data_IF_745157845071
#
_entry.id   IF_745157845071
#
_cell.length_a   1.000
_cell.length_b   1.000
_cell.length_c   1.000
_cell.angle_alpha   90.00
_cell.angle_beta   90.00
_cell.angle_gamma   90.00
#
_symmetry.space_group_name_H-M   'P 1'
#
loop_
_entity.id
_entity.type
_entity.pdbx_description
1 polymer ?
#
# COMPACT_ATOMS: atom_id res chain seq x y z
N UNK A 1 14.26 -17.72 -25.11
CA UNK A 1 13.59 -19.12 -25.18
C UNK A 1 13.72 -19.83 -24.23
N UNK A 2 11.87 -19.61 -23.49
CA UNK A 2 11.53 -20.33 -22.44
C UNK A 2 9.47 -20.78 -22.88
N UNK A 3 9.25 -20.98 -23.62
CA UNK A 3 8.54 -21.54 -24.03
C UNK A 3 8.23 -23.11 -24.17
N UNK A 4 9.21 -23.90 -23.22
CA UNK A 4 9.20 -24.77 -22.83
C UNK A 4 8.11 -25.20 -21.94
N UNK A 5 6.83 -26.24 -22.58
CA UNK A 5 6.20 -26.73 -22.21
C UNK A 5 4.72 -26.44 -22.28
N UNK A 6 3.83 -26.15 -22.87
CA UNK A 6 2.65 -26.09 -23.31
C UNK A 6 1.70 -26.10 -22.17
N UNK A 7 1.79 -27.38 -21.00
CA UNK A 7 1.15 -27.25 -20.16
C UNK A 7 1.25 -26.01 -18.84
N UNK A 8 2.33 -24.77 -18.87
CA UNK A 8 1.90 -23.63 -17.90
C UNK A 8 1.65 -22.60 -18.42
N UNK A 9 1.25 -22.31 -19.95
CA UNK A 9 0.80 -21.22 -20.19
C UNK A 9 -0.74 -21.10 -19.45
N UNK A 10 -1.38 -21.51 -19.45
CA UNK A 10 -2.76 -21.55 -18.57
C UNK A 10 -2.27 -21.06 -17.47
N UNK A 11 -1.48 -21.82 -16.66
CA UNK A 11 -1.23 -21.28 -15.16
C UNK A 11 -0.55 -19.86 -15.23
N UNK A 12 0.10 -19.29 -16.03
CA UNK A 12 1.07 -18.36 -16.44
C UNK A 12 -0.02 -16.91 -17.01
N UNK A 13 -1.27 -17.25 -17.65
CA UNK A 13 -2.31 -16.38 -18.12
C UNK A 13 -3.53 -16.44 -16.53
N UNK A 14 -3.73 -17.21 -15.88
CA UNK A 14 -4.23 -17.28 -14.64
C UNK A 14 -3.76 -16.51 -13.39
N UNK A 15 -2.45 -16.43 -13.42
CA UNK A 15 -1.29 -15.53 -12.83
C UNK A 15 -1.58 -14.60 -12.74
N UNK A 16 -0.77 -13.77 -14.43
CA UNK A 16 -1.28 -13.15 -14.76
C UNK A 16 -2.57 -11.77 -14.87
N UNK A 17 -3.47 -12.81 -15.08
CA UNK A 17 -4.92 -12.23 -14.53
C UNK A 17 -5.24 -12.01 -13.17
N UNK A 18 -5.16 -13.17 -12.28
CA UNK A 18 -4.74 -12.55 -10.43
C UNK A 18 -4.05 -11.19 -10.48
N UNK A 19 -2.52 -11.39 -10.61
CA UNK A 19 -1.71 -10.73 -10.31
C UNK A 19 -2.18 -9.06 -10.87
N UNK A 20 -2.50 -9.11 -12.48
CA UNK A 20 -3.21 -7.93 -12.76
C UNK A 20 -4.62 -7.51 -11.72
N UNK A 21 -5.42 -8.17 -11.58
CA UNK A 21 -6.88 -7.53 -10.42
C UNK A 21 -6.24 -7.50 -9.21
N UNK A 22 -4.72 -7.76 -8.25
CA UNK A 22 -4.62 -7.69 -7.03
C UNK A 22 -3.41 -6.48 -7.31
N UNK A 23 -3.32 -5.65 -8.21
CA UNK A 23 -2.37 -4.40 -8.62
C UNK A 23 -3.18 -3.68 -8.49
N UNK A 24 -4.21 -3.51 -9.49
CA UNK A 24 -5.64 -2.65 -9.53
C UNK A 24 -6.09 -2.36 -8.13
N UNK A 25 -6.29 -3.94 -7.70
CA UNK A 25 -6.99 -3.54 -6.34
C UNK A 25 -6.18 -2.89 -5.19
N UNK A 26 -4.75 -2.99 -5.39
CA UNK A 26 -4.03 -2.31 -4.26
C UNK A 26 -3.81 -1.08 -4.48
N UNK A 27 -4.07 -0.80 -5.71
CA UNK A 27 -3.84 1.04 -6.22
C UNK A 27 -5.07 1.81 -5.21
N UNK A 28 -6.26 1.55 -5.51
CA UNK A 28 -7.42 2.02 -4.22
C UNK A 28 -7.15 1.97 -3.34
N UNK A 29 -6.81 1.42 -2.19
CA UNK A 29 -6.12 0.95 -0.91
C UNK A 29 -4.99 2.05 -0.54
N UNK A 30 -3.82 1.84 -1.66
CA UNK A 30 -2.85 2.73 -1.21
C UNK A 30 -3.19 4.66 -0.92
N UNK A 31 -4.17 5.01 -1.90
CA UNK A 31 -4.91 5.94 -1.79
C UNK A 31 -5.50 6.23 -0.76
N UNK A 32 -6.50 5.28 -0.26
CA UNK A 32 -7.10 5.07 0.70
C UNK A 32 -6.39 5.69 2.18
N UNK A 33 -5.19 4.80 1.99
CA UNK A 33 -4.03 5.05 3.40
C UNK A 33 -3.37 6.17 3.07
N UNK A 34 -2.81 6.58 1.65
CA UNK A 34 -2.19 8.16 2.24
C UNK A 34 -2.94 9.59 2.37
N UNK A 35 -4.40 9.36 2.12
CA UNK A 35 -5.37 9.93 2.40
C UNK A 35 -6.19 10.33 4.24
N UNK A 36 -5.57 8.82 4.54
CA UNK A 36 -5.92 8.99 5.92
C UNK A 36 -4.40 9.95 6.89
N UNK A 37 -2.97 9.09 6.23
CA UNK A 37 -2.34 9.72 6.72
C UNK A 37 -2.03 11.46 6.85
N UNK A 38 -2.93 11.94 6.00
CA UNK A 38 -2.33 13.31 5.41
C UNK A 38 -3.68 14.35 5.33
N UNK A 39 -4.35 13.90 6.68
CA UNK A 39 -5.77 14.52 6.79
C UNK A 39 -5.57 15.52 7.69
N UNK A 40 -5.85 17.16 7.17
CA UNK A 40 -6.96 17.34 6.58
C UNK A 40 -6.57 18.01 5.42
N UNK A 41 -5.84 17.44 4.17
CA UNK A 41 -5.28 17.82 3.10
C UNK A 41 -6.16 17.09 1.81
N UNK A 42 -5.99 18.14 0.97
CA UNK A 42 -6.98 18.48 -0.50
C UNK A 42 -6.78 16.96 -0.94
N UNK A 43 -7.31 16.03 -1.44
CA UNK A 43 -7.84 15.21 -2.04
C UNK A 43 -6.59 14.99 -3.59
N UNK A 44 -7.07 15.96 -4.48
CA UNK A 44 -5.90 16.01 -5.39
C UNK A 44 -4.78 16.48 -4.92
N UNK A 45 -4.47 16.64 -3.96
CA UNK A 45 -2.67 17.35 -3.72
C UNK A 45 -2.16 16.20 -3.47
N UNK A 46 -2.99 15.02 -2.16
CA UNK A 46 -2.67 13.93 -1.63
C UNK A 46 -2.46 12.65 -2.63
N UNK A 47 -2.72 12.74 -4.19
CA UNK A 47 -3.12 12.05 -5.13
C UNK A 47 -2.60 11.83 -6.10
N UNK A 48 -1.81 13.50 -6.05
CA UNK A 48 -1.15 13.98 -7.16
C UNK A 48 0.72 13.37 -6.40
N UNK A 49 0.71 13.54 -5.07
CA UNK A 49 2.27 13.33 -4.50
C UNK A 49 2.20 11.72 -4.29
N UNK A 50 1.28 11.26 -4.42
CA UNK A 50 1.45 9.49 -3.94
C UNK A 50 2.23 8.99 -5.31
N UNK A 51 1.28 9.43 -6.75
CA UNK A 51 1.58 9.23 -8.12
C UNK A 51 3.07 9.45 -8.43
N UNK A 52 3.55 10.97 -7.92
CA UNK A 52 4.99 11.22 -8.07
C UNK A 52 5.67 10.57 -7.47
N UNK A 53 5.34 10.14 -6.62
CA UNK A 53 6.41 9.14 -5.65
C UNK A 53 6.52 8.10 -5.94
N UNK A 54 5.43 7.21 -6.46
CA UNK A 54 5.56 5.79 -7.48
C UNK A 54 5.93 6.47 -8.32
N UNK A 55 6.20 7.04 -9.17
CA UNK A 55 6.71 6.88 -10.75
C UNK A 55 8.35 7.16 -10.30
N UNK A 56 8.80 7.88 -9.09
CA UNK A 56 10.28 8.38 -8.99
C UNK A 56 10.86 6.96 -8.09
N UNK A 57 10.22 6.45 -7.54
CA UNK A 57 10.59 4.75 -7.04
C UNK A 57 10.39 4.12 -8.15
N UNK A 58 9.77 3.68 -8.53
CA UNK A 58 9.18 2.35 -9.44
C UNK A 58 9.77 2.60 -11.01
N UNK A 59 10.09 4.18 -12.16
CA UNK A 59 11.09 3.86 -12.81
C UNK A 59 12.34 3.82 -12.73
N UNK A 60 13.51 4.21 -12.11
CA UNK A 60 14.45 4.06 -11.91
C UNK A 60 14.48 2.29 -11.33
N UNK A 61 14.08 1.84 -10.60
CA UNK A 61 13.74 0.56 -10.72
C UNK A 61 13.61 -0.39 -11.45
N UNK A 62 12.33 -0.03 -12.07
CA UNK A 62 11.92 -0.98 -13.42
C UNK A 62 13.55 -0.58 -14.46
N UNK A 63 13.92 -0.14 -14.37
CA UNK A 63 14.82 0.15 -15.45
C UNK A 63 16.55 -0.17 -14.94
N UNK A 64 16.69 -0.24 -13.78
CA UNK A 64 17.65 -1.40 -12.97
C UNK A 64 16.97 -2.80 -12.92
N UNK A 65 15.82 -3.54 -12.89
CA UNK A 65 15.54 -4.60 -12.80
C UNK A 65 15.80 -5.03 -14.34
N UNK A 66 15.12 -4.13 -15.75
CA UNK A 66 15.53 -4.29 -17.27
C UNK A 66 17.22 -4.48 -17.47
N UNK A 67 18.01 -4.03 -16.84
CA UNK A 67 19.50 -3.98 -16.76
C UNK A 67 20.02 -5.67 -16.00
N UNK A 68 19.81 -5.57 -14.93
CA UNK A 68 20.01 -7.08 -14.60
C UNK A 68 19.68 -8.51 -15.44
N UNK A 69 18.05 -8.26 -16.12
CA UNK A 69 17.78 -9.05 -17.23
C UNK A 69 18.38 -9.17 -18.10
N UNK A 70 19.37 -8.35 -18.45
CA UNK A 70 19.81 -8.18 -20.00
C UNK A 70 20.97 -9.26 -19.66
N UNK A 71 22.11 -8.76 -18.27
CA UNK A 71 23.15 -9.30 -17.69
C UNK A 71 23.16 -10.60 -17.46
N UNK A 72 22.14 -11.25 -16.28
CA UNK A 72 22.10 -12.59 -15.37
C UNK A 72 21.11 -13.34 -15.77
N UNK A 73 20.39 -12.79 -17.06
CA UNK A 73 18.98 -13.70 -17.33
C UNK A 73 17.62 -14.01 -16.66
N UNK A 74 16.53 -13.68 -17.81
CA UNK A 74 15.57 -13.79 -16.55
C UNK A 74 14.93 -14.96 -15.55
N UNK A 75 15.24 -15.68 -15.37
CA UNK A 75 15.13 -16.30 -14.37
C UNK A 75 15.89 -16.30 -12.92
N UNK A 76 16.72 -15.94 -12.79
CA UNK A 76 17.42 -15.09 -11.69
C UNK A 76 16.81 -13.58 -11.41
N UNK A 77 16.64 -12.81 -12.20
CA UNK A 77 15.96 -11.79 -12.73
C UNK A 77 14.30 -11.89 -11.59
N UNK A 78 13.70 -12.80 -12.14
CA UNK A 78 12.65 -13.24 -11.03
C UNK A 78 12.63 -13.47 -9.62
N UNK A 79 13.59 -14.23 -9.53
CA UNK A 79 14.04 -14.52 -8.24
C UNK A 79 14.50 -13.01 -7.27
N UNK A 80 15.20 -11.96 -8.00
CA UNK A 80 15.44 -11.13 -7.08
C UNK A 80 14.69 -10.11 -7.46
N UNK A 81 13.68 -10.21 -8.39
CA UNK A 81 12.43 -9.00 -8.08
C UNK A 81 10.93 -9.71 -6.55
N UNK A 82 11.40 -10.88 -7.37
CA UNK A 82 10.07 -11.61 -5.97
C UNK A 82 11.07 -11.10 -4.33
N UNK A 83 12.54 -11.18 -4.00
CA UNK A 83 13.07 -10.78 -3.29
C UNK A 83 12.76 -9.58 -2.73
N UNK A 84 13.45 -8.70 -3.53
CA UNK A 84 12.74 -7.20 -3.35
C UNK A 84 11.42 -6.68 -3.58
N UNK A 85 10.40 -7.68 -3.46
CA UNK A 85 9.09 -7.47 -2.70
C UNK A 85 8.57 -8.01 -1.90
N UNK A 86 9.03 -9.27 -1.27
CA UNK A 86 9.30 -9.46 -0.22
C UNK A 86 9.76 -8.65 0.98
N UNK A 87 10.72 -7.94 0.67
CA UNK A 87 11.05 -7.18 1.25
C UNK A 87 10.55 -6.09 1.64
N UNK A 88 10.34 -5.29 0.44
CA UNK A 88 9.39 -3.96 0.38
C UNK A 88 8.14 -4.44 1.79
N UNK A 89 7.36 -5.86 1.19
CA UNK A 89 6.14 -6.13 1.87
C UNK A 89 6.31 -6.08 3.12
N UNK A 90 7.69 -6.71 3.44
CA UNK A 90 7.83 -6.72 5.01
C UNK A 90 8.29 -5.08 5.72
N UNK A 91 8.21 -4.18 4.81
CA UNK A 91 8.54 -2.83 5.57
C UNK A 91 7.45 -2.26 5.47
N UNK A 92 6.48 -2.54 4.80
CA UNK A 92 5.06 -2.45 4.21
C UNK A 92 4.16 -2.52 5.75
N UNK A 93 4.61 -3.95 6.43
CA UNK A 93 3.96 -4.47 7.14
C UNK A 93 4.40 -3.71 8.65
N UNK A 94 5.96 -3.26 8.63
CA UNK A 94 6.25 -3.07 9.42
C UNK A 94 5.80 -1.20 9.87
N UNK A 95 5.18 -0.77 8.70
CA UNK A 95 4.61 0.36 8.81
C UNK A 95 3.61 0.23 10.14
N UNK A 96 3.56 1.21 11.19
CA UNK A 96 2.74 1.70 12.28
C UNK A 96 1.55 1.81 11.86
N UNK A 97 0.89 1.26 11.20
CA UNK A 97 -1.11 1.73 11.57
C UNK A 97 -1.52 2.50 12.71
N UNK A 98 -0.76 3.97 12.44
CA UNK A 98 -1.44 4.99 13.65
C UNK A 98 -2.35 5.37 12.90
N UNK A 99 -3.87 4.66 12.83
CA UNK A 99 -4.87 5.41 12.15
C UNK A 99 -5.16 6.58 13.08
N UNK A 100 -5.15 8.37 12.71
CA UNK A 100 -5.25 9.52 13.10
C UNK A 100 -7.03 9.26 13.22
N UNK A 101 -7.81 8.72 12.65
CA UNK A 101 -9.48 8.47 12.61
C UNK A 101 -9.58 7.37 13.72
N UNK A 102 -9.11 6.83 14.07
CA UNK A 102 -9.15 6.04 15.41
C UNK A 102 -8.70 6.50 16.46
N UNK A 103 -7.82 7.15 16.29
CA UNK A 103 -7.71 8.46 17.52
C UNK A 103 -8.67 9.67 17.87
N UNK A 104 -9.29 10.07 16.48
CA UNK A 104 -10.08 11.36 16.44
C UNK A 104 -11.51 10.67 17.05
N UNK A 105 -11.63 9.48 16.55
CA UNK A 105 -13.14 8.86 17.21
C UNK A 105 -12.91 8.44 18.62
N UNK A 106 -11.72 7.85 18.99
CA UNK A 106 -11.66 7.58 20.26
C UNK A 106 -11.73 8.90 21.46
N UNK A 107 -10.73 9.82 21.17
CA UNK A 107 -10.52 11.07 21.63
C UNK A 107 -12.20 11.78 21.44
N UNK A 108 -13.11 11.67 20.62
CA UNK A 108 -14.31 12.33 20.74
C UNK A 108 -15.28 11.44 21.71
N UNK A 109 -14.77 10.71 21.42
CA UNK A 109 -16.33 9.41 22.51
C UNK A 109 -15.39 9.83 24.19
N UNK A 110 -14.44 9.77 24.22
CA UNK A 110 -13.65 10.14 25.76
C UNK A 110 -13.83 11.54 26.25
N UNK A 111 -14.18 12.49 24.95
CA UNK A 111 -14.86 13.96 25.26
C UNK A 111 -16.12 13.68 25.29
N UNK A 112 -17.12 12.93 25.17
CA UNK A 112 -18.29 12.44 24.84
C UNK A 112 -18.81 11.99 26.40
N UNK A 113 -17.68 11.18 26.87
CA UNK A 113 -17.75 10.17 28.18
C UNK A 113 -17.37 11.72 29.55
N UNK A 114 -16.56 12.54 29.32
CA UNK A 114 -16.33 13.36 30.13
C UNK A 114 -17.40 14.57 30.35
N UNK A 115 -18.16 14.97 29.19
CA UNK A 115 -19.30 15.89 29.15
C UNK A 115 -20.79 15.17 29.47
N UNK A 116 -20.99 13.86 29.37
CA UNK A 116 -21.37 13.47 30.06
C UNK A 116 -21.57 12.82 31.80
N UNK A 117 -20.02 13.32 32.07
CA UNK A 117 -19.80 13.19 33.16
C UNK A 117 -19.97 14.47 34.31
N UNK A 118 -19.23 15.30 33.60
CA UNK A 118 -19.41 16.77 34.44
C UNK A 118 -20.77 17.32 34.13
N UNK A 119 -21.96 16.41 33.11
CA UNK A 119 -22.98 16.77 33.30
C UNK A 119 -23.97 16.27 34.44
N UNK A 120 -23.49 15.33 35.00
CA UNK A 120 -24.25 14.81 36.11
C UNK A 120 -23.78 15.21 36.97
N UNK A 121 -22.78 15.61 37.81
CA UNK A 121 -22.08 16.49 38.64
C UNK A 121 -22.63 17.59 38.68
N UNK A 122 -23.09 18.24 37.64
CA UNK A 122 -24.22 19.71 38.08
C UNK A 122 -25.08 19.88 38.45
N UNK A 123 -25.96 18.33 38.60
CA UNK A 123 -27.25 18.12 38.75
C UNK A 123 -27.56 17.54 39.93
N UNK A 124 -26.65 17.77 40.97
CA UNK A 124 -26.49 16.95 42.50
C UNK A 124 -27.05 18.33 43.22
N UNK A 125 -27.93 18.87 44.02
CA UNK A 125 -27.87 19.60 45.26
C UNK A 125 -27.28 19.23 46.71
#
# INVERSE_FOLDING_TARGET
MYALKWRSLWLSYIACGALGIFVNAYMPVGFELAMELTFPMEESTTSGILMAMTQLLGTPFAVIAGIINKSIGGFLTIGVLSAIMLLGTIITAFIPNKLLRQQAFNNNSDLRKESHHGSRLVYIP
#
